data_IF_713203117493
#
_entry.id   IF_713203117493
#
_cell.length_a   1.000
_cell.length_b   1.000
_cell.length_c   1.000
_cell.angle_alpha   90.00
_cell.angle_beta   90.00
_cell.angle_gamma   90.00
#
_symmetry.space_group_name_H-M   'P 1'
#
loop_
_entity.id
_entity.type
_entity.pdbx_description
1 polymer ?
#
# COMPACT_ATOMS: atom_id res chain seq x y z
N UNK A 1 4.83 -5.09 -17.06
CA UNK A 1 3.66 -5.78 -16.30
C UNK A 1 4.55 -5.72 -15.12
N UNK A 2 3.49 -4.67 -14.36
CA UNK A 2 4.13 -4.80 -12.45
C UNK A 2 3.34 -6.19 -11.95
N UNK A 3 4.20 -6.19 -10.82
CA UNK A 3 4.61 -7.31 -10.06
C UNK A 3 3.12 -7.63 -9.18
N UNK A 4 2.22 -8.40 -9.07
CA UNK A 4 0.98 -8.48 -8.31
C UNK A 4 1.87 -8.32 -6.64
N UNK A 5 0.63 -7.46 -5.84
CA UNK A 5 1.43 -7.38 -4.89
C UNK A 5 0.54 -7.55 -3.40
N UNK A 6 0.58 -8.40 -2.76
CA UNK A 6 0.42 -9.77 -1.47
C UNK A 6 0.31 -9.11 0.03
N UNK A 7 -0.89 -9.76 0.78
CA UNK A 7 -0.45 -9.44 2.41
C UNK A 7 0.89 -9.72 2.53
N UNK A 8 1.49 -8.79 3.24
CA UNK A 8 2.77 -8.49 4.01
C UNK A 8 3.69 -7.53 2.94
N UNK A 9 3.31 -7.63 1.55
CA UNK A 9 4.63 -6.36 0.70
C UNK A 9 4.65 -5.49 1.07
N UNK A 10 5.84 -5.01 1.35
CA UNK A 10 6.03 -3.57 1.18
C UNK A 10 6.02 -2.77 1.02
N UNK A 11 5.11 -1.36 1.60
CA UNK A 11 4.93 -0.20 0.94
C UNK A 11 6.34 1.05 1.41
N UNK A 12 6.30 2.03 1.22
CA UNK A 12 7.51 3.24 1.35
C UNK A 12 6.82 4.55 0.54
N UNK A 13 7.03 5.51 0.88
CA UNK A 13 6.96 7.10 0.78
C UNK A 13 7.26 8.19 1.27
N UNK A 14 6.97 9.18 1.41
CA UNK A 14 7.29 10.04 2.23
C UNK A 14 5.77 11.26 2.72
N UNK A 15 6.07 11.63 4.00
CA UNK A 15 5.08 12.36 4.64
C UNK A 15 4.96 13.90 4.35
N UNK A 16 4.09 14.43 3.95
CA UNK A 16 4.16 15.96 3.84
C UNK A 16 4.78 16.92 5.55
N UNK A 17 4.74 17.75 5.21
CA UNK A 17 5.67 18.92 6.26
C UNK A 17 4.81 18.92 6.93
N UNK A 18 3.35 18.99 6.94
CA UNK A 18 2.54 19.79 7.73
C UNK A 18 1.30 18.65 7.51
N UNK A 19 0.46 18.51 8.54
CA UNK A 19 -1.11 17.76 8.71
C UNK A 19 -1.58 17.77 10.05
N UNK A 20 -2.73 16.99 10.12
CA UNK A 20 -3.37 17.62 11.09
C UNK A 20 -3.16 16.67 12.10
N UNK A 21 -3.09 17.33 13.57
CA UNK A 21 -2.47 16.01 14.59
C UNK A 21 -1.18 17.10 15.13
N UNK A 22 -0.39 17.91 14.34
CA UNK A 22 0.91 18.07 14.66
C UNK A 22 0.61 19.92 14.76
N UNK A 23 1.58 19.89 16.23
CA UNK A 23 1.78 21.83 16.37
C UNK A 23 2.22 22.65 15.79
N UNK A 24 3.59 21.70 15.12
CA UNK A 24 4.34 22.41 14.39
C UNK A 24 4.94 21.74 12.98
N UNK A 25 4.92 22.08 12.21
CA UNK A 25 5.27 21.61 10.94
C UNK A 25 6.63 21.02 10.50
N UNK A 26 7.01 20.12 10.61
CA UNK A 26 8.33 19.04 10.21
C UNK A 26 8.40 18.98 8.40
N UNK A 27 9.66 19.08 8.43
CA UNK A 27 10.54 18.51 7.25
C UNK A 27 10.01 16.94 7.03
N UNK A 28 9.60 16.66 5.19
CA UNK A 28 9.30 15.34 5.15
C UNK A 28 9.97 14.35 5.16
N UNK A 29 9.39 13.64 6.13
CA UNK A 29 9.97 11.70 6.93
C UNK A 29 9.81 10.51 5.55
N UNK A 30 10.74 9.56 5.73
CA UNK A 30 10.03 7.89 5.08
C UNK A 30 8.98 7.68 5.81
N UNK A 31 8.01 7.14 4.85
CA UNK A 31 6.79 6.48 5.63
C UNK A 31 7.83 4.96 5.18
N UNK A 32 7.24 4.15 5.90
CA UNK A 32 7.42 2.63 5.88
C UNK A 32 6.65 1.66 6.70
N UNK A 33 6.20 0.71 5.83
CA UNK A 33 4.98 -0.15 6.38
C UNK A 33 5.17 -1.39 5.41
N UNK A 34 3.85 -2.05 5.55
CA UNK A 34 3.15 -3.36 5.00
C UNK A 34 1.68 -2.94 4.66
N UNK A 35 1.21 -3.94 3.62
CA UNK A 35 -0.11 -4.23 3.32
C UNK A 35 -0.76 -4.96 4.51
N UNK A 36 -1.15 -5.20 5.26
CA UNK A 36 -1.49 -5.63 6.82
C UNK A 36 -2.90 -6.58 6.50
N UNK A 37 -4.08 -5.30 5.76
CA UNK A 37 -5.10 -6.27 6.14
C UNK A 37 -6.31 -6.40 5.04
N UNK A 38 -7.59 -6.86 4.86
CA UNK A 38 -8.66 -6.36 3.82
C UNK A 38 -7.92 -7.14 2.59
N UNK A 39 -7.41 -7.93 2.41
CA UNK A 39 -7.00 -8.98 1.32
C UNK A 39 -7.93 -9.94 0.92
N UNK A 40 -7.66 -10.10 -0.74
CA UNK A 40 -8.22 -11.43 -0.95
C UNK A 40 -8.51 -12.64 0.14
N UNK A 41 -9.76 -13.16 0.65
CA UNK A 41 -10.24 -14.31 1.35
C UNK A 41 -10.25 -15.80 0.88
N UNK A 42 -9.80 -15.72 -1.08
CA UNK A 42 -10.37 -16.79 -2.03
C UNK A 42 -9.05 -16.52 -2.93
N UNK A 43 -8.46 -15.65 -3.47
CA UNK A 43 -7.17 -15.26 -4.24
C UNK A 43 -5.69 -14.98 -3.58
N UNK A 44 -4.94 -16.35 -3.66
CA UNK A 44 -3.60 -16.24 -3.37
C UNK A 44 -2.39 -16.28 -4.32
N UNK A 45 -1.22 -15.21 -4.25
CA UNK A 45 0.05 -15.21 -4.80
C UNK A 45 1.05 -15.73 -4.03
N UNK A 46 1.65 -16.79 -4.55
CA UNK A 46 3.00 -17.60 -3.98
C UNK A 46 2.30 -18.11 -2.52
N UNK A 47 1.01 -18.20 -2.21
CA UNK A 47 1.01 -18.60 -0.90
C UNK A 47 -0.19 -17.44 0.11
N UNK A 48 0.14 -16.33 -0.70
CA UNK A 48 -0.21 -15.10 0.30
C UNK A 48 -1.60 -14.40 -0.15
N UNK A 49 -2.60 -13.90 0.07
CA UNK A 49 -3.44 -13.34 -0.02
C UNK A 49 -3.27 -12.11 -0.69
N UNK A 50 -3.93 -12.31 -1.64
CA UNK A 50 -3.52 -10.93 -2.86
C UNK A 50 -4.58 -9.69 -2.91
N UNK A 51 -3.75 -8.26 -2.77
CA UNK A 51 -3.87 -7.25 -2.31
C UNK A 51 -4.99 -6.54 -3.20
N UNK A 52 -5.83 -5.89 -3.43
CA UNK A 52 -6.21 -5.25 -4.01
C UNK A 52 -6.65 -3.33 -4.10
N UNK A 53 -7.44 -2.57 -4.47
CA UNK A 53 -7.79 -1.68 -4.27
C UNK A 53 -8.79 -1.20 -2.62
N UNK A 54 -8.55 -0.70 -1.61
CA UNK A 54 -9.06 -0.85 -0.60
C UNK A 54 -8.70 -1.67 0.31
N UNK A 55 -7.32 -2.37 -0.11
CA UNK A 55 -6.35 -3.38 0.96
C UNK A 55 -6.09 -2.31 1.85
N UNK A 56 -5.94 -2.70 3.07
CA UNK A 56 -5.33 -2.01 4.43
C UNK A 56 -3.97 -2.10 4.42
N UNK A 57 -3.17 -0.89 4.51
CA UNK A 57 -1.86 -0.66 5.10
C UNK A 57 -1.48 -0.18 6.56
N UNK A 58 -0.81 -0.60 7.04
CA UNK A 58 -0.25 -0.41 8.10
C UNK A 58 1.07 0.48 7.79
N UNK A 59 1.34 1.64 8.35
CA UNK A 59 2.33 2.59 8.22
C UNK A 59 3.19 3.10 9.04
N UNK A 60 4.57 3.26 9.48
CA UNK A 60 5.21 3.58 10.57
C UNK A 60 5.71 4.95 9.99
N UNK A 61 5.31 5.75 10.34
CA UNK A 61 5.40 6.87 10.12
C UNK A 61 6.24 7.77 11.33
N UNK A 62 7.66 8.11 10.37
CA UNK A 62 8.47 8.56 11.52
C UNK A 62 8.19 9.92 12.57
N UNK A 63 7.38 10.68 12.24
CA UNK A 63 6.93 11.94 12.80
C UNK A 63 5.74 11.19 13.58
N UNK A 64 4.76 10.20 13.68
CA UNK A 64 3.04 10.09 13.93
C UNK A 64 3.27 8.63 14.72
N UNK A 65 4.34 7.74 14.88
CA UNK A 65 4.42 6.93 15.25
C UNK A 65 3.10 5.77 13.88
N UNK A 66 2.83 4.91 14.42
CA UNK A 66 2.13 3.80 13.94
C UNK A 66 0.35 4.27 12.66
N UNK A 67 0.29 4.47 11.86
CA UNK A 67 -1.10 4.45 11.13
C UNK A 67 -1.89 3.98 9.72
N UNK A 68 -2.58 4.00 9.47
CA UNK A 68 -2.93 3.08 8.58
C UNK A 68 -3.38 4.11 7.27
N UNK A 69 -3.21 3.01 6.06
CA UNK A 69 -3.77 3.54 4.95
C UNK A 69 -3.94 2.37 3.78
N UNK A 70 -4.58 3.08 2.69
CA UNK A 70 -4.97 2.02 1.90
C UNK A 70 -5.13 2.24 0.41
N UNK A 71 -4.85 1.12 -0.27
CA UNK A 71 -4.44 1.04 -1.59
C UNK A 71 -5.36 1.68 -2.44
N UNK A 72 -5.29 2.74 -3.11
CA UNK A 72 -5.94 3.80 -3.77
C UNK A 72 -5.81 3.52 -5.32
N UNK A 73 -4.65 2.81 -5.90
CA UNK A 73 -5.31 2.45 -7.26
C UNK A 73 -4.62 0.98 -7.72
N UNK A 74 -4.96 0.19 -8.75
CA UNK A 74 -5.01 -0.92 -8.61
C UNK A 74 -4.47 -1.34 -10.57
N UNK A 75 -5.02 -2.88 -11.36
CA UNK A 75 -4.96 -2.45 -12.70
C UNK A 75 -6.31 -2.17 -12.73
N UNK A 76 -6.05 -1.18 -14.33
CA UNK A 76 -7.11 -1.07 -14.91
C UNK A 76 -8.21 -2.38 -15.63
N UNK A 77 -7.54 -3.35 -15.42
CA UNK A 77 -7.67 -4.51 -16.16
C UNK A 77 -7.62 -5.65 -15.87
N UNK A 78 -7.49 -6.10 -14.56
CA UNK A 78 -7.32 -7.50 -14.24
C UNK A 78 -7.82 -6.81 -12.70
N UNK A 79 -9.05 -7.79 -12.55
CA UNK A 79 -9.81 -8.02 -11.19
C UNK A 79 -9.62 -9.15 -9.89
N UNK A 80 -9.55 -8.68 -8.93
CA UNK A 80 -10.01 -9.77 -7.74
C UNK A 80 -10.80 -9.53 -6.69
N UNK A 81 -11.99 -10.33 -6.81
CA UNK A 81 -12.92 -9.98 -6.07
C UNK A 81 -13.68 -8.39 -6.37
N UNK A 82 -14.09 -8.39 -7.44
CA UNK A 82 -14.55 -7.54 -8.11
C UNK A 82 -13.99 -5.77 -8.09
N UNK A 83 -12.66 -6.01 -7.33
CA UNK A 83 -11.51 -4.91 -7.23
C UNK A 83 -10.53 -4.64 -8.08
N UNK A 84 -10.09 -3.91 -8.69
CA UNK A 84 -8.46 -3.41 -8.98
C UNK A 84 -7.74 -4.73 -8.36
N UNK A 85 -6.52 -5.35 -8.90
CA UNK A 85 -5.69 -5.75 -8.38
C UNK A 85 -4.30 -5.24 -8.00
N UNK A 86 -3.88 -5.28 -6.51
CA UNK A 86 -3.14 -4.29 -5.88
C UNK A 86 -1.44 -4.63 -6.75
N UNK A 87 -0.25 -3.49 -7.45
CA UNK A 87 0.73 -4.15 -7.99
C UNK A 87 1.64 -3.19 -7.58
N UNK A 88 2.81 -3.91 -7.41
CA UNK A 88 4.03 -3.01 -7.23
C UNK A 88 4.46 -1.74 -7.93
N UNK A 89 4.45 -0.57 -7.28
CA UNK A 89 4.34 0.80 -8.05
C UNK A 89 2.86 1.64 -7.54
N UNK A 90 1.37 0.88 -7.46
CA UNK A 90 0.61 1.77 -6.93
C UNK A 90 0.38 2.58 -6.12
N UNK A 91 -0.48 3.55 -6.32
CA UNK A 91 -0.20 4.41 -4.98
C UNK A 91 -1.04 4.15 -4.15
N UNK A 92 -0.54 4.70 -2.87
CA UNK A 92 -1.48 4.45 -2.03
C UNK A 92 -2.29 5.60 -1.28
N UNK A 93 -3.63 5.37 -0.04
CA UNK A 93 -3.80 6.72 0.42
C UNK A 93 -3.49 7.01 1.79
N UNK A 94 -1.83 6.96 2.03
CA UNK A 94 -1.65 7.24 3.30
C UNK A 94 -2.05 8.31 4.75
N UNK A 95 -1.64 8.16 6.00
CA UNK A 95 -2.17 9.24 6.94
C UNK A 95 -1.73 10.19 6.40
N UNK A 96 -0.63 10.63 5.67
CA UNK A 96 -0.65 12.55 5.21
C UNK A 96 1.18 11.84 4.19
N UNK A 97 0.49 12.69 3.24
CA UNK A 97 1.85 12.46 1.86
C UNK A 97 1.68 11.28 1.13
N UNK A 98 2.64 10.87 0.45
CA UNK A 98 2.61 10.06 -0.72
C UNK A 98 2.91 8.47 -0.43
N UNK A 99 2.44 7.40 -0.65
CA UNK A 99 3.49 6.30 -0.92
C UNK A 99 3.32 5.33 -1.91
N UNK A 100 3.79 4.25 -2.06
CA UNK A 100 3.33 3.32 -3.12
C UNK A 100 3.66 1.86 -2.91
N UNK A 101 3.30 0.90 -3.14
CA UNK A 101 3.51 -0.05 -3.06
C UNK A 101 4.81 -0.67 -3.34
N UNK A 102 5.77 -0.85 -2.72
CA UNK A 102 7.50 -1.73 -2.92
C UNK A 102 7.50 -2.98 -3.08
N UNK A 103 6.45 -3.65 -2.79
CA UNK A 103 6.83 -4.99 -2.67
C UNK A 103 5.79 -5.72 -3.94
N UNK A 104 5.95 -6.92 -4.25
CA UNK A 104 5.07 -8.07 -4.97
C UNK A 104 5.61 -9.56 -5.28
N UNK A 105 5.30 -9.93 -5.82
CA UNK A 105 5.73 -11.61 -6.26
C UNK A 105 6.64 -10.70 -7.07
N UNK A 106 7.62 -12.00 -6.89
CA UNK A 106 8.94 -12.38 -8.05
C UNK A 106 8.85 -13.26 -9.58
N UNK A 107 7.05 -13.46 -9.69
CA UNK A 107 6.77 -14.41 -10.73
C UNK A 107 5.55 -13.99 -10.97
N UNK A 108 4.59 -13.69 -10.29
CA UNK A 108 3.44 -12.96 -10.68
C UNK A 108 2.62 -11.78 -11.07
N UNK A 109 2.61 -10.73 -12.30
CA UNK A 109 2.48 -10.29 -12.78
C UNK A 109 0.81 -9.21 -13.39
N UNK A 110 0.63 -8.30 -13.15
CA UNK A 110 -0.66 -7.93 -13.66
C UNK A 110 -0.53 -6.72 -14.71
N UNK A 111 -1.54 -6.28 -15.66
CA UNK A 111 -1.45 -5.05 -16.02
C UNK A 111 -2.26 -4.00 -15.72
#
# INVERSE_FOLDING_TARGET
>A
MPAVSRLTDAIQGTTSGEHTGHLTPHPPLPITGAISANCSPNVFCNGLPVAFVGSITTENDACCGSSKGAVAVGSSTVFVNNKPIARLGDALSPHNGTANISGGSSNVFAN
#
